data_IF_816553142841
#
_entry.id   IF_816553142841
#
_cell.length_a   1.000
_cell.length_b   1.000
_cell.length_c   1.000
_cell.angle_alpha   90.00
_cell.angle_beta   90.00
_cell.angle_gamma   90.00
#
_symmetry.space_group_name_H-M   'P 1'
#
loop_
_entity.id
_entity.type
_entity.pdbx_description
1 polymer ?
#
# COMPACT_ATOMS: atom_id res chain seq x y z
N UNK A 1 28.51 -24.33 -24.47
CA UNK A 1 28.56 -23.08 -23.87
C UNK A 1 27.57 -22.00 -23.90
N UNK A 2 26.85 -21.99 -22.87
CA UNK A 2 25.68 -20.57 -23.43
C UNK A 2 25.48 -20.20 -21.62
N UNK A 3 25.93 -19.30 -21.48
CA UNK A 3 25.96 -18.90 -19.93
C UNK A 3 24.04 -18.40 -19.57
N UNK A 4 23.64 -18.39 -18.53
CA UNK A 4 22.43 -17.79 -18.30
C UNK A 4 22.74 -16.31 -17.91
N UNK A 5 22.43 -15.38 -18.63
CA UNK A 5 22.55 -14.14 -18.36
C UNK A 5 22.11 -13.90 -16.88
N UNK A 6 22.46 -13.79 -16.04
CA UNK A 6 22.52 -13.13 -14.48
C UNK A 6 22.56 -11.83 -15.00
N UNK A 7 21.22 -11.13 -14.61
CA UNK A 7 21.19 -10.00 -14.12
C UNK A 7 20.61 -9.73 -12.74
N UNK A 8 21.89 -9.64 -12.30
CA UNK A 8 21.15 -8.87 -10.75
C UNK A 8 21.25 -7.45 -10.82
N UNK A 9 20.71 -7.08 -9.62
CA UNK A 9 20.61 -5.51 -9.62
C UNK A 9 19.54 -4.49 -9.49
N UNK A 10 19.00 -4.19 -8.87
CA UNK A 10 17.97 -2.82 -8.58
C UNK A 10 16.43 -3.36 -9.03
N UNK A 11 16.02 -4.35 -8.08
CA UNK A 11 14.50 -3.57 -8.00
C UNK A 11 14.81 -3.49 -5.76
N UNK A 12 15.18 -2.09 -6.59
CA UNK A 12 15.03 -1.33 -5.15
C UNK A 12 13.68 -0.52 -4.24
N UNK A 13 13.94 -1.48 -2.80
CA UNK A 13 13.36 -0.58 -1.68
C UNK A 13 11.92 0.58 -1.71
N UNK A 14 10.77 0.20 -2.59
CA UNK A 14 10.02 1.20 -2.32
C UNK A 14 9.10 0.65 -1.53
N UNK A 15 9.12 -0.51 -0.27
CA UNK A 15 8.47 -0.56 0.55
C UNK A 15 9.05 -0.44 1.82
N UNK A 16 10.31 0.06 1.82
CA UNK A 16 10.97 0.63 3.18
C UNK A 16 10.78 1.78 4.15
N UNK A 17 9.80 2.83 2.93
CA UNK A 17 9.47 4.11 3.57
C UNK A 17 7.91 3.66 4.57
N UNK A 18 7.85 2.55 4.90
CA UNK A 18 6.54 1.98 6.05
C UNK A 18 7.91 2.76 7.13
N UNK A 19 8.05 3.94 7.42
CA UNK A 19 8.74 4.08 8.58
C UNK A 19 8.01 3.44 9.79
N UNK A 20 8.02 2.03 9.88
CA UNK A 20 7.91 1.58 11.81
C UNK A 20 9.46 0.24 11.31
N UNK A 21 9.59 0.35 12.55
CA UNK A 21 10.37 -0.98 12.90
C UNK A 21 10.04 -2.30 12.43
N UNK A 22 8.47 -2.34 12.32
CA UNK A 22 7.54 -3.22 12.70
C UNK A 22 6.95 -3.28 10.96
N UNK A 23 7.36 -4.11 10.25
CA UNK A 23 6.71 -5.27 8.67
C UNK A 23 5.13 -5.55 9.36
N UNK A 24 4.25 -4.93 8.86
CA UNK A 24 2.17 -5.79 9.04
C UNK A 24 2.35 -6.55 7.24
N UNK A 25 2.10 -7.52 7.65
CA UNK A 25 2.00 -8.90 6.30
C UNK A 25 0.82 -9.48 6.30
N UNK A 26 0.37 -9.95 5.03
CA UNK A 26 -0.57 -10.42 4.62
C UNK A 26 0.02 -12.25 4.36
N UNK A 27 -0.77 -13.53 4.56
CA UNK A 27 -0.56 -15.08 3.44
C UNK A 27 -0.52 -14.51 2.14
N UNK A 28 -1.75 -13.59 1.97
CA UNK A 28 -2.04 -14.29 0.41
C UNK A 28 -2.31 -12.84 0.05
N UNK A 29 -2.59 -12.17 -1.02
CA UNK A 29 -3.22 -10.68 -1.97
C UNK A 29 -4.56 -10.14 -0.89
N UNK A 30 -4.64 -9.38 -0.34
CA UNK A 30 -6.15 -9.14 0.15
C UNK A 30 -6.74 -8.71 -0.50
N UNK A 31 -8.36 -8.04 -0.27
CA UNK A 31 -9.16 -9.56 0.50
C UNK A 31 -8.92 -10.98 -0.21
N UNK A 32 -9.20 -12.20 0.69
CA UNK A 32 -9.06 -13.16 -0.54
C UNK A 32 -10.20 -13.43 -0.84
N UNK A 33 -10.27 -14.47 -1.97
CA UNK A 33 -11.01 -14.95 -2.32
C UNK A 33 -12.24 -14.04 -3.36
N UNK A 34 -11.49 -12.61 -4.07
CA UNK A 34 -11.74 -11.81 -4.65
C UNK A 34 -10.99 -11.65 -6.33
N UNK A 35 -11.89 -11.03 -7.00
CA UNK A 35 -11.65 -11.49 -8.45
C UNK A 35 -10.45 -10.32 -8.12
N UNK A 36 -9.39 -10.66 -9.18
CA UNK A 36 -8.27 -8.91 -9.42
C UNK A 36 -8.83 -8.36 -10.65
N UNK A 37 -8.14 -7.16 -10.50
CA UNK A 37 -8.53 -6.22 -11.21
C UNK A 37 -7.31 -5.56 -12.01
N UNK A 38 -6.94 -5.61 -13.24
CA UNK A 38 -5.93 -5.70 -14.08
C UNK A 38 -6.11 -3.91 -14.70
N UNK A 39 -7.00 -3.26 -14.51
CA UNK A 39 -6.71 -1.84 -14.36
C UNK A 39 -7.02 -1.16 -13.03
N UNK A 40 -7.11 0.02 -12.81
CA UNK A 40 -7.50 1.09 -11.80
C UNK A 40 -9.13 1.72 -12.55
N UNK A 41 -9.66 2.08 -11.85
CA UNK A 41 -10.65 2.73 -12.56
C UNK A 41 -10.54 4.17 -13.16
N UNK A 42 -10.99 4.26 -14.42
CA UNK A 42 -10.73 5.60 -15.27
C UNK A 42 -10.95 7.03 -14.39
N UNK A 43 -11.87 7.10 -13.41
CA UNK A 43 -11.90 8.11 -12.56
C UNK A 43 -11.03 8.16 -11.41
N UNK A 44 -9.96 6.75 -11.41
CA UNK A 44 -8.71 7.56 -10.74
C UNK A 44 -7.62 7.66 -11.39
N UNK A 45 -7.47 7.35 -12.80
CA UNK A 45 -6.44 8.20 -13.65
C UNK A 45 -6.23 9.72 -13.19
N UNK A 46 -5.06 9.77 -13.64
CA UNK A 46 -4.53 11.44 -13.28
C UNK A 46 -3.43 11.34 -12.29
N UNK A 47 -2.69 12.75 -12.25
CA UNK A 47 -2.02 13.06 -11.57
C UNK A 47 -2.74 13.97 -10.25
N UNK A 48 -1.71 13.55 -9.16
CA UNK A 48 -2.69 13.52 -7.87
C UNK A 48 -1.57 14.10 -7.16
N UNK A 49 -1.18 14.74 -5.82
CA UNK A 49 -0.48 15.59 -5.00
C UNK A 49 -1.15 15.67 -4.06
N UNK A 50 0.03 15.31 -2.69
CA UNK A 50 -0.05 15.50 -1.09
C UNK A 50 0.16 16.60 -1.00
N UNK A 51 1.26 17.56 -1.92
CA UNK A 51 1.66 19.18 -1.52
C UNK A 51 0.46 20.09 -1.60
N UNK A 52 0.41 20.82 -0.06
CA UNK A 52 -1.03 22.01 0.04
C UNK A 52 -0.72 22.73 -1.20
N UNK A 53 0.43 22.70 -1.48
CA UNK A 53 0.15 24.38 -2.45
C UNK A 53 0.12 23.49 -3.67
N UNK A 54 -0.17 22.51 -3.94
CA UNK A 54 -0.27 21.44 -5.26
C UNK A 54 1.19 21.58 -5.67
N UNK A 55 0.77 21.08 -7.37
CA UNK A 55 1.87 20.10 -7.85
C UNK A 55 2.98 21.55 -8.24
N UNK A 56 2.81 22.83 -8.28
CA UNK A 56 4.39 23.46 -8.85
C UNK A 56 5.33 23.78 -7.78
N UNK A 57 4.54 23.33 -6.52
CA UNK A 57 5.79 23.23 -5.42
C UNK A 57 6.05 21.95 -4.68
N UNK A 58 5.48 20.62 -5.13
CA UNK A 58 5.55 20.17 -4.55
C UNK A 58 6.59 19.05 -4.75
N UNK A 59 7.23 18.23 -4.09
CA UNK A 59 8.08 17.05 -4.04
C UNK A 59 7.80 16.03 -5.32
N UNK A 60 8.81 15.21 -5.72
CA UNK A 60 8.71 13.65 -6.20
C UNK A 60 7.74 12.69 -5.51
N UNK A 61 8.07 12.79 -4.47
CA UNK A 61 7.37 11.40 -3.33
C UNK A 61 6.12 12.34 -3.13
N UNK A 62 5.27 13.64 -3.00
CA UNK A 62 4.35 14.29 -2.76
C UNK A 62 3.36 13.77 -4.04
N UNK A 63 3.99 13.61 -5.48
CA UNK A 63 3.34 13.53 -6.65
C UNK A 63 2.93 12.26 -6.76
N UNK A 64 1.39 11.97 -7.22
CA UNK A 64 0.96 9.88 -7.39
C UNK A 64 0.67 10.19 -8.95
N UNK A 65 1.41 9.63 -9.71
CA UNK A 65 0.51 9.33 -10.74
C UNK A 65 0.11 8.19 -11.34
N UNK A 66 -1.48 8.29 -11.25
CA UNK A 66 -2.48 7.07 -12.00
C UNK A 66 -2.74 6.60 -13.14
N UNK A 67 -2.29 5.82 -13.53
CA UNK A 67 -2.45 5.03 -15.39
C UNK A 67 -3.08 4.35 -14.78
N UNK A 68 -3.89 3.53 -15.98
CA UNK A 68 -4.63 2.36 -16.31
C UNK A 68 -4.21 1.33 -15.44
N UNK A 69 -2.48 0.82 -15.66
CA UNK A 69 -2.43 -0.56 -15.62
C UNK A 69 -1.31 0.07 -14.37
N UNK A 70 -0.89 1.26 -13.87
CA UNK A 70 0.52 1.43 -13.03
C UNK A 70 0.16 2.23 -12.84
N UNK A 71 0.88 2.57 -11.19
CA UNK A 71 1.35 4.19 -10.42
C UNK A 71 3.11 4.55 -10.38
N UNK A 72 3.09 5.54 -10.27
CA UNK A 72 4.12 6.09 -9.98
C UNK A 72 4.10 7.16 -9.21
N UNK A 73 4.78 7.14 -8.27
CA UNK A 73 5.27 8.15 -7.29
C UNK A 73 5.67 8.08 -6.13
N UNK A 74 5.87 6.79 -5.26
CA UNK A 74 5.74 5.85 -4.26
C UNK A 74 7.20 6.01 -3.39
N UNK A 75 7.84 7.10 -4.16
CA UNK A 75 9.69 7.26 -3.37
C UNK A 75 10.54 6.84 -4.39
N UNK A 76 10.96 5.94 -4.90
CA UNK A 76 11.94 5.72 -6.04
C UNK A 76 12.05 5.68 -7.36
N UNK A 77 10.87 6.37 -8.08
CA UNK A 77 10.88 6.75 -9.09
C UNK A 77 10.04 5.60 -10.53
N UNK A 78 9.95 3.87 -9.56
CA UNK A 78 9.84 3.42 -10.27
C UNK A 78 8.00 2.80 -10.45
N UNK A 79 7.60 2.44 -11.33
CA UNK A 79 6.55 2.30 -11.57
C UNK A 79 6.21 0.95 -10.98
N UNK A 80 4.93 1.30 -10.22
CA UNK A 80 4.16 -0.25 -9.72
C UNK A 80 2.95 -0.49 -11.10
N UNK A 81 3.50 -1.93 -11.57
CA UNK A 81 2.96 -2.54 -12.22
C UNK A 81 1.49 -3.56 -11.84
N UNK A 82 0.34 -3.65 -12.09
CA UNK A 82 -0.40 -4.02 -11.87
C UNK A 82 -0.56 -5.70 -12.64
N UNK A 83 -0.32 -6.49 -11.89
CA UNK A 83 -0.58 -8.35 -12.15
C UNK A 83 1.30 -8.57 -11.77
N UNK A 84 2.17 -7.38 -11.89
CA UNK A 84 3.59 -7.50 -12.00
C UNK A 84 3.96 -7.29 -10.51
N UNK A 85 4.15 -5.99 -10.17
CA UNK A 85 4.45 -5.80 -8.77
C UNK A 85 3.69 -5.47 -7.93
N UNK A 86 2.39 -5.33 -8.13
CA UNK A 86 0.89 -5.65 -7.07
C UNK A 86 -0.13 -6.00 -7.75
N UNK A 87 -0.92 -6.36 -6.55
CA UNK A 87 -2.36 -7.64 -7.11
C UNK A 87 -3.07 -6.07 -6.68
N UNK A 88 -4.30 -5.64 -7.56
CA UNK A 88 -5.27 -5.04 -6.93
C UNK A 88 -6.81 -5.59 -7.17
N UNK A 89 -7.17 -5.09 -5.91
CA UNK A 89 -8.67 -6.02 -5.83
C UNK A 89 -9.80 -4.75 -5.34
N UNK A 90 -10.98 -5.31 -5.42
CA UNK A 90 -11.96 -4.15 -5.10
C UNK A 90 -12.60 -4.87 -4.07
N UNK A 91 -12.80 -3.53 -3.09
CA UNK A 91 -13.64 -3.94 -1.56
C UNK A 91 -14.75 -2.64 -1.25
N UNK A 92 -15.85 -3.04 -2.21
CA UNK A 92 -16.72 -1.52 -2.32
C UNK A 92 -16.43 -0.65 -2.59
N UNK A 93 -16.13 0.54 -2.25
CA UNK A 93 -15.75 1.79 -2.78
C UNK A 93 -13.95 1.89 -2.74
N UNK A 94 -13.33 0.71 -1.96
CA UNK A 94 -12.07 0.50 -1.68
C UNK A 94 -11.14 0.46 -2.60
N UNK A 95 -10.50 0.34 -3.09
CA UNK A 95 -9.26 -0.45 -4.09
C UNK A 95 -7.94 -0.69 -3.08
N UNK A 96 -7.31 -2.23 -2.72
CA UNK A 96 -6.77 -2.80 -1.99
C UNK A 96 -5.55 -3.30 -2.73
N UNK A 97 -4.79 -2.70 -2.77
CA UNK A 97 -3.21 -2.60 -3.70
C UNK A 97 -2.67 -4.01 -2.36
N UNK A 98 -2.13 -4.94 -3.15
CA UNK A 98 -1.10 -5.94 -2.10
C UNK A 98 -0.08 -6.10 -3.00
N UNK A 99 1.09 -5.49 -2.28
CA UNK A 99 2.55 -5.64 -3.14
C UNK A 99 3.21 -7.01 -2.34
N UNK A 100 4.01 -7.78 -2.89
CA UNK A 100 4.61 -9.07 -2.91
C UNK A 100 6.23 -8.21 -1.78
N UNK A 101 5.96 -9.05 -0.24
CA UNK A 101 7.58 -8.51 0.34
C UNK A 101 8.73 -9.17 -0.25
N UNK A 102 9.85 -8.50 -0.24
CA UNK A 102 11.10 -8.90 -0.91
C UNK A 102 11.79 -10.30 0.24
N UNK A 103 12.08 -11.40 -0.58
CA UNK A 103 12.55 -12.42 0.20
C UNK A 103 11.90 -12.70 0.54
N UNK A 104 10.05 -12.96 0.78
CA UNK A 104 8.92 -14.03 1.39
C UNK A 104 7.71 -13.88 0.65
N UNK A 105 7.01 -14.79 0.81
CA UNK A 105 5.82 -14.87 0.49
C UNK A 105 4.18 -14.08 0.51
N UNK A 106 5.13 -13.28 0.91
CA UNK A 106 3.94 -12.64 1.95
C UNK A 106 3.73 -11.21 1.42
N UNK A 107 2.60 -10.32 1.50
CA UNK A 107 1.84 -9.50 1.00
C UNK A 107 1.98 -7.86 2.43
N UNK A 108 2.66 -6.94 1.72
CA UNK A 108 2.23 -5.68 2.48
C UNK A 108 0.46 -4.78 1.41
N UNK A 109 -0.31 -4.24 2.28
CA UNK A 109 -1.56 -4.26 1.69
C UNK A 109 -1.84 -2.52 2.15
N UNK A 110 -1.42 -1.65 1.24
CA UNK A 110 -2.60 0.04 1.29
C UNK A 110 -3.91 -0.68 0.94
N UNK A 111 -4.44 0.62 1.14
CA UNK A 111 -5.93 0.61 1.23
C UNK A 111 -6.29 2.34 0.38
N UNK A 112 -6.88 1.92 -0.63
CA UNK A 112 -6.89 3.25 -1.11
C UNK A 112 -8.45 3.79 -1.21
N UNK A 113 -8.94 4.70 -1.28
CA UNK A 113 -10.60 5.37 -1.37
C UNK A 113 -10.70 6.86 -2.00
N UNK A 114 -10.66 6.86 -3.15
CA UNK A 114 -11.22 8.06 -3.77
C UNK A 114 -12.85 8.69 -2.81
N UNK A 115 -12.95 9.88 -3.06
CA UNK A 115 -14.18 10.02 -2.93
C UNK A 115 -13.90 11.63 -4.08
N UNK A 116 -14.65 12.28 -4.92
CA UNK A 116 -14.36 12.97 -6.05
C UNK A 116 -12.94 13.20 -6.08
N UNK A 117 -12.39 14.64 -5.83
CA UNK A 117 -10.96 15.05 -6.11
C UNK A 117 -10.12 14.37 -5.05
N UNK A 118 -10.59 13.99 -4.16
CA UNK A 118 -9.83 13.37 -3.21
C UNK A 118 -9.42 11.94 -3.21
N UNK A 119 -8.10 11.96 -2.71
CA UNK A 119 -7.54 9.98 -2.97
C UNK A 119 -6.76 10.19 -1.37
N UNK A 120 -7.74 9.25 -0.64
CA UNK A 120 -7.04 8.78 1.14
C UNK A 120 -6.66 7.63 0.52
N UNK A 121 -5.41 7.26 0.92
CA UNK A 121 -4.71 6.04 1.34
C UNK A 121 -3.95 6.27 2.66
N UNK A 122 -4.83 4.82 3.16
CA UNK A 122 -4.22 4.01 4.61
C UNK A 122 -3.69 2.86 4.62
N UNK A 123 -2.62 2.62 5.80
CA UNK A 123 -2.19 1.16 5.87
C UNK A 123 -2.42 0.97 7.50
N UNK A 124 -1.87 0.06 7.70
CA UNK A 124 -1.81 -0.84 8.53
C UNK A 124 -0.40 -0.11 9.86
N UNK A 125 -0.40 0.40 10.37
CA UNK A 125 0.43 0.93 11.51
C UNK A 125 0.59 0.40 12.86
N UNK A 126 1.71 -0.45 12.98
CA UNK A 126 2.02 -1.15 14.53
C UNK A 126 2.62 -0.27 15.38
N UNK A 127 2.67 1.27 15.31
CA UNK A 127 3.14 2.16 15.73
C UNK A 127 1.66 3.23 16.53
N UNK A 128 0.69 2.73 16.42
CA UNK A 128 -0.66 3.23 16.60
C UNK A 128 -0.78 2.42 17.93
N UNK A 129 -1.20 3.53 18.82
CA UNK A 129 -1.55 2.98 20.16
C UNK A 129 -2.30 1.72 19.87
N UNK A 130 -1.98 0.61 20.58
CA UNK A 130 -3.26 0.28 20.88
C UNK A 130 -3.60 -1.05 19.62
N UNK A 131 -2.52 -0.93 18.42
CA UNK A 131 -3.12 -1.35 17.29
C UNK A 131 -3.11 -2.54 17.13
N UNK A 132 -1.95 -3.22 17.79
CA UNK A 132 -1.68 -4.75 17.75
C UNK A 132 -2.83 -5.77 18.83
N UNK A 133 -3.06 -5.00 20.00
CA UNK A 133 -4.06 -5.72 20.55
C UNK A 133 -5.18 -5.22 19.52
N UNK A 134 -6.13 -4.29 19.33
CA UNK A 134 -7.26 -4.36 18.57
C UNK A 134 -7.26 -5.24 17.14
N UNK A 135 -6.35 -5.19 16.49
CA UNK A 135 -6.04 -6.39 15.28
C UNK A 135 -6.29 -7.77 16.33
N UNK A 136 -5.47 -8.49 16.99
CA UNK A 136 -5.72 -9.24 17.90
C UNK A 136 -7.48 -9.35 18.06
N UNK A 137 -8.19 -8.91 19.01
CA UNK A 137 -9.27 -8.72 19.42
C UNK A 137 -10.11 -8.48 18.03
N UNK A 138 -9.83 -8.40 16.65
CA UNK A 138 -10.88 -8.14 15.71
C UNK A 138 -10.65 -9.77 14.69
N UNK A 139 -9.12 -10.33 14.70
CA UNK A 139 -9.34 -11.43 14.44
C UNK A 139 -9.02 -12.58 14.67
N UNK A 140 -8.73 -12.99 15.99
CA UNK A 140 -8.26 -13.88 16.81
C UNK A 140 -7.23 -13.79 16.87
N UNK A 141 -6.50 -14.37 18.07
CA UNK A 141 -4.83 -14.88 18.23
C UNK A 141 -4.46 -15.48 17.60
N UNK A 142 -5.31 -16.62 17.22
CA UNK A 142 -5.01 -17.25 16.68
C UNK A 142 -4.57 -17.36 14.97
N UNK A 143 -4.78 -15.80 15.07
CA UNK A 143 -5.45 -15.41 13.10
C UNK A 143 -4.10 -14.51 13.13
N UNK A 144 -3.06 -14.17 13.90
CA UNK A 144 -2.23 -13.38 13.90
C UNK A 144 -1.10 -13.86 14.69
N UNK A 145 -0.01 -13.59 13.81
CA UNK A 145 1.79 -14.17 14.46
C UNK A 145 2.18 -12.94 14.34
N UNK A 146 3.15 -12.55 15.18
CA UNK A 146 4.17 -11.61 15.76
C UNK A 146 5.27 -12.31 15.81
N UNK A 147 6.28 -11.78 14.47
CA UNK A 147 7.74 -12.13 14.65
C UNK A 147 8.46 -11.68 14.72
N UNK A 148 9.65 -11.81 15.54
CA UNK A 148 10.54 -10.97 16.79
C UNK A 148 11.69 -11.38 15.89
N UNK A 149 12.43 -10.21 15.90
CA UNK A 149 14.15 -10.55 15.19
C UNK A 149 14.70 -11.61 16.55
N UNK A 150 15.27 -12.94 15.39
CA UNK A 150 16.03 -13.84 16.20
C UNK A 150 17.26 -13.42 16.81
N UNK A 151 18.05 -12.75 16.27
CA UNK A 151 19.62 -11.95 16.27
C UNK A 151 19.25 -10.78 17.12
N UNK A 152 18.63 -10.38 18.04
CA UNK A 152 18.35 -9.47 19.08
C UNK A 152 17.65 -9.67 20.68
N UNK A 153 18.78 -9.36 21.23
CA UNK A 153 18.72 -9.32 22.83
C UNK A 153 17.33 -9.00 23.23
N UNK A 154 17.00 -7.98 22.78
CA UNK A 154 15.80 -7.18 23.08
C UNK A 154 14.52 -8.22 22.17
N UNK A 155 14.93 -8.82 21.78
CA UNK A 155 13.70 -9.64 20.79
C UNK A 155 12.60 -8.48 20.29
N UNK A 156 13.56 -7.96 19.63
CA UNK A 156 11.87 -6.43 18.84
C UNK A 156 11.17 -6.68 18.30
N UNK A 157 10.52 -6.70 17.91
CA UNK A 157 9.14 -7.06 17.23
C UNK A 157 9.94 -6.37 16.07
N UNK A 158 9.32 -7.60 15.04
CA UNK A 158 10.15 -7.57 13.29
C UNK A 158 8.64 -7.57 12.49
N UNK A 159 7.16 -8.24 12.92
CA UNK A 159 6.71 -8.24 11.74
C UNK A 159 5.33 -8.76 12.81
N UNK A 160 4.47 -8.17 11.88
CA UNK A 160 3.12 -8.44 12.58
C UNK A 160 2.67 -9.50 11.51
N UNK A 161 2.29 -10.63 11.35
CA UNK A 161 1.54 -11.43 10.21
C UNK A 161 -0.22 -11.45 10.78
N UNK A 162 -1.33 -10.28 9.50
CA UNK A 162 -2.37 -10.99 9.57
C UNK A 162 -3.06 -11.55 8.82
N UNK A 163 -3.80 -12.40 9.22
CA UNK A 163 -4.22 -13.57 8.23
C UNK A 163 -5.60 -13.77 8.58
N UNK A 164 -6.94 -12.83 8.43
CA UNK A 164 -8.28 -13.27 8.41
C UNK A 164 -8.54 -13.66 7.82
N UNK A 165 -9.89 -14.41 8.28
CA UNK A 165 -10.55 -15.73 7.59
C UNK A 165 -11.53 -15.36 6.88
N UNK A 166 -11.93 -14.17 6.54
CA UNK A 166 -12.57 -14.08 5.34
C UNK A 166 -12.42 -12.76 5.26
N UNK A 167 -13.45 -12.02 3.99
CA UNK A 167 -13.59 -10.72 3.87
C UNK A 167 -14.35 -9.69 4.98
N UNK A 168 -15.19 -10.68 5.94
CA UNK A 168 -15.86 -9.60 6.97
C UNK A 168 -14.65 -9.52 8.09
N UNK A 169 -14.16 -10.01 8.37
CA UNK A 169 -12.67 -9.74 9.39
C UNK A 169 -12.34 -8.47 8.87
N UNK A 170 -11.23 -8.85 7.28
CA UNK A 170 -10.37 -7.74 6.47
C UNK A 170 -11.77 -6.82 6.65
N UNK A 171 -12.55 -6.45 6.35
CA UNK A 171 -13.42 -5.53 6.63
C UNK A 171 -13.29 -4.50 8.17
N UNK A 172 -13.37 -5.31 8.92
CA UNK A 172 -13.59 -5.07 10.55
C UNK A 172 -11.84 -4.31 10.90
N UNK A 173 -10.77 -4.90 10.21
CA UNK A 173 -9.92 -4.30 10.27
C UNK A 173 -9.76 -3.35 9.19
N UNK A 174 -10.21 -3.20 8.20
CA UNK A 174 -9.73 -2.15 7.50
C UNK A 174 -10.63 -1.06 8.19
N UNK A 175 -11.39 -0.87 9.45
CA UNK A 175 -12.20 0.12 9.68
C UNK A 175 -11.71 0.44 11.03
N UNK A 176 -10.78 -0.48 11.41
CA UNK A 176 -10.61 -0.12 13.06
C UNK A 176 -8.87 -0.10 13.34
N UNK A 177 -8.05 -0.81 11.91
CA UNK A 177 -7.12 -1.05 12.43
C UNK A 177 -6.12 -0.37 11.34
N UNK A 178 -6.51 0.57 10.56
CA UNK A 178 -5.84 1.53 9.38
C UNK A 178 -5.45 2.73 9.83
N UNK A 179 -4.76 3.47 9.92
CA UNK A 179 -4.31 4.72 9.96
C UNK A 179 -4.07 5.03 8.60
N UNK A 180 -4.51 6.42 8.59
CA UNK A 180 -4.87 7.48 7.26
C UNK A 180 -2.71 7.06 7.02
N UNK A 181 -2.66 7.24 5.59
CA UNK A 181 -0.97 7.26 5.53
C UNK A 181 -0.58 8.57 4.95
N UNK A 182 -1.30 8.60 3.88
CA UNK A 182 -1.55 10.30 3.11
C UNK A 182 -2.87 10.57 2.21
N UNK A 183 -3.22 11.45 2.11
CA UNK A 183 -4.10 12.18 1.52
C UNK A 183 -3.63 13.21 0.16
N UNK A 184 -4.14 12.66 -0.96
CA UNK A 184 -4.01 12.90 -2.10
C UNK A 184 -5.07 14.52 -2.63
N UNK A 185 -4.53 15.28 -3.24
CA UNK A 185 -5.68 15.99 -4.24
C UNK A 185 -5.41 15.63 -5.66
N UNK A 186 -6.58 15.79 -6.70
CA UNK A 186 -6.23 15.74 -7.95
C UNK A 186 -5.55 16.97 -8.43
N UNK A 187 -4.93 16.87 -9.37
CA UNK A 187 -4.09 18.14 -9.94
C UNK A 187 -5.42 18.54 -11.08
N UNK A 188 -5.73 19.40 -11.24
CA UNK A 188 -6.79 19.89 -11.93
C UNK A 188 -6.07 20.77 -13.66
N UNK A 189 -6.02 20.21 -14.20
CA UNK A 189 -5.01 20.94 -15.30
C UNK A 189 -5.61 22.55 -15.75
N UNK A 190 -4.33 23.03 -15.33
CA UNK A 190 -5.36 24.84 -15.80
C UNK A 190 -6.01 24.91 -17.26
N UNK A 191 -6.81 25.05 -16.95
CA UNK A 191 -7.69 26.00 -17.90
C UNK A 191 -6.78 26.79 -18.88
N UNK A 192 -6.31 26.77 -20.54
CA UNK A 192 -5.41 27.89 -20.92
C UNK A 192 -5.84 29.37 -20.90
N UNK A 193 -7.26 29.42 -20.67
CA UNK A 193 -7.35 30.86 -20.27
C UNK A 193 -7.25 31.69 -18.59
N UNK A 194 -6.53 30.89 -18.03
CA UNK A 194 -6.19 31.64 -16.65
C UNK A 194 -4.96 32.15 -16.85
N UNK A 195 -4.21 32.98 -17.73
CA UNK A 195 -2.66 33.63 -16.87
C UNK A 195 -3.69 35.22 -17.47
N UNK A 196 -3.03 36.01 -16.51
CA UNK A 196 -3.57 37.32 -16.48
C UNK A 196 -3.67 38.07 -17.43
#
# INVERSE_FOLDING_TARGET
>A
MTAPRFAPLLVATAIAVLTGCVDVTFPEPMPENRRELDHFPASWEGTWTSHVQGIDAAGEDEILIVKRDRIRGMGDDEEVVLGQDAVLKRLGRKRILSFPQKDSDRYSVVVAQRRGDVLEVRAFDPEQDDAIESWETTIGADRMLQIHRKDDPEKRLKEVQLNPKNTRQFRALLREGTTELVTYTRVKDREPNDAP
#
